data_IF_674939614887
#
_entry.id   IF_674939614887
#
_cell.length_a   1.000
_cell.length_b   1.000
_cell.length_c   1.000
_cell.angle_alpha   90.00
_cell.angle_beta   90.00
_cell.angle_gamma   90.00
#
_symmetry.space_group_name_H-M   'P 1'
#
loop_
_entity.id
_entity.type
_entity.pdbx_description
1 polymer ?
#
# COMPACT_ATOMS: atom_id res chain seq x y z
N UNK A 1 11.62 -13.42 -1.97
CA UNK A 1 12.03 -12.56 -2.21
C UNK A 1 13.84 -12.81 -1.62
N UNK A 2 14.44 -12.32 -1.87
CA UNK A 2 15.98 -12.28 -1.51
C UNK A 2 16.35 -11.36 -1.20
N UNK A 3 16.12 -10.67 -0.05
CA UNK A 3 16.59 -9.59 0.86
C UNK A 3 18.15 -9.00 0.29
N UNK A 4 19.10 -10.19 0.73
CA UNK A 4 20.48 -9.64 0.93
C UNK A 4 21.08 -8.57 0.13
N UNK A 5 20.38 -8.51 -1.54
CA UNK A 5 20.85 -8.42 -2.52
C UNK A 5 19.82 -7.09 -3.24
N UNK A 6 19.33 -6.68 -2.27
CA UNK A 6 18.22 -5.56 -2.56
C UNK A 6 18.73 -4.15 -1.77
N UNK A 7 18.52 -3.22 -1.93
CA UNK A 7 19.22 -1.50 -2.07
C UNK A 7 17.48 -1.16 -1.06
N UNK A 8 16.46 -1.95 -1.64
CA UNK A 8 14.93 -0.81 -1.14
C UNK A 8 13.72 -1.88 -1.35
N UNK A 9 12.83 -2.00 -0.92
CA UNK A 9 11.62 -2.70 -0.73
C UNK A 9 10.87 -1.71 -0.70
N UNK A 10 10.07 -1.45 -2.32
CA UNK A 10 8.95 -0.29 -2.32
C UNK A 10 7.40 -1.66 -2.27
N UNK A 11 7.04 -0.95 -1.33
CA UNK A 11 5.80 -1.28 -0.04
C UNK A 11 4.46 -1.35 -1.32
N UNK A 12 4.55 -0.04 -2.28
CA UNK A 12 3.56 0.33 -2.28
C UNK A 12 3.36 0.16 -4.53
N UNK A 13 2.87 -1.01 -5.31
CA UNK A 13 2.91 -1.40 -6.88
C UNK A 13 2.02 -1.88 -7.49
N UNK A 14 1.47 -0.93 -8.13
CA UNK A 14 0.08 -1.63 -9.00
C UNK A 14 0.86 -2.41 -9.74
N UNK A 15 -0.26 -3.08 -10.37
CA UNK A 15 -0.27 -4.09 -11.53
C UNK A 15 -1.48 -3.84 -11.75
N UNK A 16 -2.02 -2.88 -13.21
CA UNK A 16 -3.08 -2.54 -13.93
C UNK A 16 -3.65 -2.39 -15.08
N UNK A 17 -4.71 -2.99 -15.30
CA UNK A 17 -5.49 -2.87 -17.02
C UNK A 17 -5.23 -1.81 -17.15
N UNK A 18 -4.52 -1.73 -18.46
CA UNK A 18 -4.85 -0.60 -19.59
C UNK A 18 -6.48 -0.33 -20.15
N UNK A 19 -6.83 0.77 -19.46
CA UNK A 19 -8.67 1.21 -20.04
C UNK A 19 -8.27 2.31 -20.71
N UNK A 20 -9.16 3.01 -21.43
CA UNK A 20 -9.51 4.39 -21.83
C UNK A 20 -10.68 4.81 -21.13
N UNK A 21 -11.13 4.52 -19.94
CA UNK A 21 -12.38 4.90 -19.69
C UNK A 21 -12.14 6.59 -19.04
N UNK A 22 -13.01 7.02 -18.94
CA UNK A 22 -13.36 8.77 -18.24
C UNK A 22 -12.61 8.86 -16.90
N UNK A 23 -12.39 7.98 -16.06
CA UNK A 23 -12.04 8.06 -14.37
C UNK A 23 -10.37 7.68 -14.62
N UNK A 24 -9.88 6.42 -15.91
CA UNK A 24 -8.58 6.68 -16.10
C UNK A 24 -8.06 7.76 -16.68
N UNK A 25 -8.63 7.95 -17.67
CA UNK A 25 -7.94 9.49 -18.52
C UNK A 25 -7.71 10.77 -17.46
N UNK A 26 -8.49 10.35 -16.78
CA UNK A 26 -8.69 11.81 -15.82
C UNK A 26 -7.35 11.26 -14.63
N UNK A 27 -6.86 10.40 -14.07
CA UNK A 27 -6.37 9.97 -13.36
C UNK A 27 -4.87 9.96 -13.85
N UNK A 28 -4.12 9.79 -15.30
CA UNK A 28 -3.60 10.04 -16.32
C UNK A 28 -3.11 11.60 -16.25
N UNK A 29 -4.23 12.13 -16.49
CA UNK A 29 -3.79 13.76 -16.39
C UNK A 29 -3.74 14.83 -15.12
N UNK A 30 -4.53 14.20 -14.57
CA UNK A 30 -3.95 14.55 -12.62
C UNK A 30 -1.95 13.83 -12.26
N UNK A 31 -1.60 13.00 -12.15
CA UNK A 31 -0.74 12.41 -12.51
C UNK A 31 0.42 12.89 -13.46
N UNK A 32 0.34 13.39 -14.55
CA UNK A 32 0.93 13.63 -15.90
C UNK A 32 1.75 12.54 -16.74
N UNK A 33 0.78 11.38 -16.00
CA UNK A 33 0.77 10.27 -17.04
C UNK A 33 1.20 10.33 -18.21
N UNK A 34 2.32 9.63 -19.04
CA UNK A 34 2.97 10.10 -20.34
C UNK A 34 3.20 8.42 -20.81
N UNK A 35 2.89 7.72 -22.08
CA UNK A 35 3.28 6.45 -22.58
C UNK A 35 1.84 5.52 -22.29
N UNK A 36 1.98 4.01 -22.59
CA UNK A 36 1.21 3.36 -21.45
C UNK A 36 1.57 2.61 -20.70
N UNK A 37 1.04 1.97 -19.49
CA UNK A 37 1.05 1.24 -18.30
C UNK A 37 1.91 0.41 -18.72
N UNK A 38 3.08 0.12 -17.83
CA UNK A 38 4.38 -1.45 -17.82
C UNK A 38 3.31 -2.42 -18.12
N UNK A 39 3.55 -3.06 -19.09
CA UNK A 39 3.03 -4.71 -18.58
C UNK A 39 3.64 -5.38 -17.38
N UNK A 40 3.39 -6.37 -16.81
CA UNK A 40 3.47 -6.63 -15.35
C UNK A 40 4.93 -7.69 -15.47
N UNK A 41 5.32 -7.71 -17.05
CA UNK A 41 6.71 -8.62 -17.26
C UNK A 41 7.88 -6.74 -17.18
N UNK A 42 7.73 -5.79 -17.54
CA UNK A 42 8.12 -4.62 -17.90
C UNK A 42 8.36 -4.28 -16.41
N UNK A 43 7.26 -4.09 -15.49
CA UNK A 43 7.34 -4.22 -13.77
C UNK A 43 8.31 -4.96 -13.54
N UNK A 44 8.27 -6.00 -13.32
CA UNK A 44 9.01 -7.05 -12.97
C UNK A 44 10.87 -6.72 -13.39
N UNK A 45 11.10 -6.54 -14.77
CA UNK A 45 12.57 -6.06 -15.05
C UNK A 45 12.93 -4.98 -14.91
N UNK A 46 12.30 -3.94 -14.66
CA UNK A 46 12.46 -2.40 -14.23
C UNK A 46 12.55 -2.31 -12.49
N UNK A 47 12.20 -3.25 -11.67
CA UNK A 47 12.39 -3.54 -9.88
C UNK A 47 13.83 -4.25 -10.32
N UNK A 48 13.91 -5.39 -10.85
CA UNK A 48 15.60 -6.24 -10.69
C UNK A 48 16.13 -5.32 -11.35
N UNK A 49 16.58 -4.82 -12.46
CA UNK A 49 17.41 -4.27 -12.90
C UNK A 49 17.98 -3.00 -12.03
N UNK A 50 17.26 -2.16 -10.56
CA UNK A 50 17.38 -1.57 -9.83
C UNK A 50 17.68 -1.97 -8.79
N UNK A 51 17.87 -3.81 -8.28
CA UNK A 51 17.93 -4.39 -6.79
C UNK A 51 16.81 -3.91 -6.05
N UNK A 52 15.60 -3.49 -6.41
CA UNK A 52 14.38 -2.65 -5.41
C UNK A 52 13.39 -4.05 -5.52
N UNK A 53 13.19 -4.53 -4.06
CA UNK A 53 12.35 -5.53 -3.63
C UNK A 53 10.58 -4.96 -4.43
N UNK A 54 9.66 -5.39 -4.38
CA UNK A 54 8.12 -5.15 -4.35
C UNK A 54 7.66 -5.41 -3.81
N UNK A 55 6.19 -5.13 -3.59
CA UNK A 55 4.96 -5.44 -3.06
C UNK A 55 4.12 -5.32 -4.36
N UNK A 56 3.11 -6.15 -4.34
CA UNK A 56 2.75 -5.85 -6.38
C UNK A 56 0.98 -6.32 -6.25
N UNK A 57 0.31 -5.91 -6.36
CA UNK A 57 -1.43 -5.61 -6.09
C UNK A 57 -1.70 -5.15 -7.24
N UNK A 58 -3.49 -5.48 -7.49
CA UNK A 58 -4.01 -4.53 -8.58
C UNK A 58 -5.59 -4.93 -7.41
N UNK A 59 -6.04 -3.07 -7.36
CA UNK A 59 -7.38 -3.31 -6.66
C UNK A 59 -8.57 -3.44 -7.36
N UNK A 60 -9.09 -4.22 -6.20
CA UNK A 60 -10.81 -4.33 -6.55
C UNK A 60 -11.60 -3.49 -6.11
N UNK A 61 -12.25 -2.86 -7.24
CA UNK A 61 -13.11 -2.11 -6.70
C UNK A 61 -14.30 -1.69 -8.70
N UNK A 62 -15.25 -1.22 -8.07
CA UNK A 62 -16.64 -1.15 -8.70
C UNK A 62 -16.29 0.39 -9.72
N UNK A 63 -16.12 1.29 -8.74
CA UNK A 63 -16.93 2.86 -8.74
C UNK A 63 -15.99 3.46 -10.05
N UNK A 64 -15.07 2.92 -10.72
CA UNK A 64 -14.35 3.56 -11.82
C UNK A 64 -14.54 2.86 -12.94
N UNK A 65 -15.04 1.41 -12.95
CA UNK A 65 -15.05 0.70 -14.00
C UNK A 65 -13.87 0.11 -14.80
N UNK A 66 -12.75 0.15 -13.92
CA UNK A 66 -11.40 -0.49 -13.99
C UNK A 66 -11.52 -1.84 -14.00
N UNK A 67 -11.23 -2.76 -14.82
CA UNK A 67 -11.02 -3.95 -14.53
C UNK A 67 -9.95 -4.66 -13.62
N UNK A 68 -9.98 -5.15 -12.92
CA UNK A 68 -8.78 -5.65 -11.78
C UNK A 68 -8.03 -6.72 -12.52
N UNK A 69 -6.72 -6.47 -12.39
CA UNK A 69 -5.86 -8.10 -12.69
C UNK A 69 -6.34 -8.78 -11.68
N UNK A 70 -6.52 -10.57 -12.08
CA UNK A 70 -6.99 -11.45 -11.22
C UNK A 70 -5.92 -11.61 -10.16
N UNK A 71 -6.28 -11.41 -9.04
CA UNK A 71 -5.50 -11.89 -7.68
C UNK A 71 -4.80 -12.98 -7.70
N UNK A 72 -4.99 -14.39 -8.66
CA UNK A 72 -4.08 -15.33 -8.93
C UNK A 72 -3.17 -14.95 -9.73
N UNK A 73 -3.41 -14.14 -11.11
CA UNK A 73 -2.67 -13.58 -11.93
C UNK A 73 -1.25 -12.58 -11.31
N UNK A 74 -1.66 -12.02 -10.28
CA UNK A 74 -0.83 -11.21 -9.63
C UNK A 74 0.09 -11.62 -8.63
N UNK A 75 -0.39 -12.94 -7.93
CA UNK A 75 0.48 -14.43 -7.39
C UNK A 75 1.15 -15.25 -8.26
N UNK A 76 0.73 -15.40 -8.99
CA UNK A 76 1.37 -16.35 -10.16
C UNK A 76 2.53 -15.47 -10.92
N UNK A 77 2.93 -14.01 -11.32
CA UNK A 77 3.57 -12.79 -11.54
C UNK A 77 4.90 -13.07 -10.45
N UNK A 78 4.16 -12.52 -9.40
CA UNK A 78 5.48 -12.73 -7.83
C UNK A 78 5.65 -14.03 -7.46
N UNK A 79 5.06 -15.29 -7.72
CA UNK A 79 6.23 -16.68 -7.95
C UNK A 79 7.24 -17.06 -9.09
N UNK A 80 6.87 -16.48 -9.98
CA UNK A 80 7.34 -16.11 -11.18
C UNK A 80 8.56 -15.54 -10.86
N UNK A 81 8.41 -14.11 -10.00
CA UNK A 81 9.49 -12.99 -10.24
C UNK A 81 9.98 -13.18 -8.08
N UNK A 82 9.86 -14.07 -7.16
CA UNK A 82 9.82 -14.75 -6.21
C UNK A 82 11.46 -13.93 -5.55
N UNK A 83 12.27 -13.42 -6.52
CA UNK A 83 13.55 -12.96 -5.59
C UNK A 83 13.34 -11.35 -5.60
N UNK A 84 12.45 -11.31 -6.12
CA UNK A 84 12.10 -9.34 -5.76
C UNK A 84 11.00 -9.13 -6.10
N UNK A 85 9.97 -10.12 -5.20
CA UNK A 85 8.31 -9.63 -5.61
C UNK A 85 7.92 -10.50 -4.73
N UNK A 86 6.72 -9.74 -3.74
CA UNK A 86 5.78 -10.47 -2.96
C UNK A 86 4.59 -9.75 -3.81
N UNK A 87 3.50 -10.83 -3.77
CA UNK A 87 1.85 -10.63 -4.07
C UNK A 87 1.19 -10.48 -2.44
N UNK A 88 0.38 -8.99 -2.79
CA UNK A 88 -0.61 -8.91 -2.21
C UNK A 88 -1.67 -8.91 -3.01
N UNK A 89 -3.04 -9.54 -2.33
CA UNK A 89 -4.21 -9.35 -2.95
C UNK A 89 -5.33 -8.01 -2.44
N UNK A 90 -6.08 -7.86 -3.66
CA UNK A 90 -7.72 -7.01 -3.17
C UNK A 90 -8.67 -7.50 -3.46
N UNK A 91 -9.48 -7.59 -2.23
CA UNK A 91 -11.06 -8.07 -1.82
C UNK A 91 -11.87 -7.23 -1.39
N UNK A 92 -13.38 -7.03 -2.00
CA UNK A 92 -13.91 -5.90 -1.73
C UNK A 92 -14.89 -6.61 -0.38
N UNK A 93 -13.59 -6.38 1.05
CA UNK A 93 -14.85 -6.87 2.13
C UNK A 93 -16.36 -6.93 2.40
N UNK A 94 -16.93 -6.14 1.44
CA UNK A 94 -18.39 -5.51 2.03
C UNK A 94 -19.20 -6.77 1.39
N UNK A 95 -18.47 -7.41 0.36
CA UNK A 95 -18.85 -8.90 0.25
C UNK A 95 -18.91 -9.82 0.87
N UNK A 96 -18.99 -9.44 2.07
CA UNK A 96 -19.35 -10.50 3.23
C UNK A 96 -18.63 -11.92 2.92
N UNK A 97 -19.65 -13.13 3.31
CA UNK A 97 -18.97 -14.33 2.83
C UNK A 97 -18.17 -14.72 1.79
N UNK A 98 -18.31 -14.51 0.74
CA UNK A 98 -17.94 -13.98 -0.36
C UNK A 98 -16.41 -14.02 -0.06
N UNK A 99 -16.46 -12.38 -0.02
CA UNK A 99 -14.84 -12.11 0.57
C UNK A 99 -13.81 -12.42 1.36
N UNK A 100 -14.76 -13.49 2.66
CA UNK A 100 -14.14 -14.10 3.43
C UNK A 100 -13.72 -15.74 3.07
N UNK A 101 -14.69 -16.18 2.03
CA UNK A 101 -13.99 -17.57 1.77
C UNK A 101 -13.12 -17.11 0.20
N UNK A 102 -13.07 -15.72 -0.34
CA UNK A 102 -11.88 -15.76 -1.41
C UNK A 102 -10.59 -15.44 -0.60
N UNK A 103 -10.83 -14.65 0.53
CA UNK A 103 -9.57 -14.30 1.54
C UNK A 103 -8.48 -15.76 1.91
N UNK A 104 -9.30 -16.74 2.25
CA UNK A 104 -8.65 -17.83 2.99
C UNK A 104 -7.94 -18.54 1.83
N UNK A 105 -8.62 -18.82 0.21
CA UNK A 105 -8.14 -19.47 -0.34
C UNK A 105 -7.38 -18.89 -1.07
N UNK A 106 -7.35 -17.59 -1.59
CA UNK A 106 -6.10 -16.37 -1.63
C UNK A 106 -4.35 -16.56 -0.53
N UNK A 107 -5.02 -17.06 1.06
CA UNK A 107 -3.92 -17.01 1.81
C UNK A 107 -3.15 -18.26 1.58
N UNK A 108 -4.06 -19.20 1.40
CA UNK A 108 -3.70 -20.95 1.17
C UNK A 108 -2.85 -20.78 -0.22
N UNK A 109 -2.88 -20.27 -1.20
CA UNK A 109 -2.20 -19.60 -2.33
C UNK A 109 -1.13 -18.91 -2.48
N UNK A 110 -0.58 -18.37 -1.22
CA UNK A 110 0.51 -17.68 -1.09
C UNK A 110 0.97 -16.62 -1.26
N UNK A 111 -0.40 -15.91 -1.25
CA UNK A 111 -0.90 -14.40 -0.70
C UNK A 111 -0.37 -13.81 0.28
N UNK A 112 0.19 -12.62 0.68
CA UNK A 112 1.17 -12.18 1.57
C UNK A 112 1.03 -11.34 2.36
N UNK A 113 -0.76 -10.91 1.70
CA UNK A 113 -0.98 -9.60 2.41
C UNK A 113 -2.35 -9.17 1.33
N UNK A 114 -3.12 -7.61 1.89
CA UNK A 114 -3.89 -7.78 1.35
C UNK A 114 -3.76 -5.86 1.06
N UNK A 115 -4.24 -5.50 0.09
CA UNK A 115 -4.66 -4.33 -0.13
C UNK A 115 -6.04 -4.00 -0.55
N UNK A 116 -6.30 -2.75 0.36
CA UNK A 116 -7.91 -2.07 0.61
C UNK A 116 -7.61 -0.48 -0.26
N UNK A 117 -8.74 -0.33 -0.43
CA UNK A 117 -8.93 1.10 -0.80
C UNK A 117 -10.53 1.60 -0.77
N UNK A 118 -10.75 1.67 1.20
CA UNK A 118 -11.66 2.28 0.89
C UNK A 118 -12.63 3.43 0.30
N UNK A 119 -12.62 4.71 0.03
CA UNK A 119 -12.75 5.33 -0.81
C UNK A 119 -13.11 4.59 -2.31
N UNK A 120 -12.48 3.84 -3.04
CA UNK A 120 -12.98 3.50 -4.23
C UNK A 120 -13.98 2.24 -4.08
N UNK A 121 -13.52 1.53 -2.79
CA UNK A 121 -14.36 0.58 -2.51
C UNK A 121 -15.92 0.83 -1.77
N UNK A 122 -15.62 2.11 -1.44
CA UNK A 122 -17.07 2.85 -0.65
C UNK A 122 -17.67 2.22 0.57
N UNK A 123 -16.72 1.69 1.50
CA UNK A 123 -16.72 1.79 3.14
C UNK A 123 -15.80 2.40 3.50
N UNK A 124 -15.96 2.52 4.96
CA UNK A 124 -15.48 2.95 6.24
C UNK A 124 -14.29 1.31 6.23
N UNK A 125 -13.23 1.59 6.96
CA UNK A 125 -12.14 1.00 7.27
C UNK A 125 -12.80 -0.02 8.64
N UNK A 126 -13.60 0.86 9.68
CA UNK A 126 -14.28 0.35 10.88
C UNK A 126 -15.36 -0.45 10.45
N UNK A 127 -16.29 -0.62 8.89
CA UNK A 127 -17.35 -0.94 9.06
C UNK A 127 -17.80 -2.29 9.24
N UNK A 128 -18.33 -2.62 10.29
CA UNK A 128 -18.75 -4.48 10.62
C UNK A 128 -18.67 -5.20 9.64
N UNK A 129 -19.34 -4.65 8.78
CA UNK A 129 -19.13 -6.05 7.35
C UNK A 129 -18.09 -6.23 7.19
N UNK A 130 -17.20 -5.47 7.20
CA UNK A 130 -15.41 -6.23 6.71
C UNK A 130 -14.64 -6.76 7.84
N UNK A 131 -15.32 -6.77 9.11
CA UNK A 131 -14.86 -7.53 10.29
C UNK A 131 -14.86 -8.99 10.01
N UNK A 132 -15.44 -9.44 9.42
CA UNK A 132 -15.53 -11.29 9.27
C UNK A 132 -14.39 -11.57 8.06
N UNK A 133 -13.77 -10.53 7.18
CA UNK A 133 -12.59 -10.64 6.23
C UNK A 133 -11.56 -10.62 7.35
N UNK A 134 -11.57 -9.31 8.29
CA UNK A 134 -9.82 -8.93 8.83
C UNK A 134 -10.10 -10.17 10.08
N UNK A 135 -10.75 -10.59 10.39
CA UNK A 135 -10.42 -11.71 11.04
C UNK A 135 -9.80 -13.08 10.67
N UNK A 136 -10.11 -13.77 9.51
CA UNK A 136 -9.16 -14.46 8.89
C UNK A 136 -7.67 -13.85 8.28
N UNK A 137 -7.71 -12.86 7.68
CA UNK A 137 -6.15 -11.89 7.30
C UNK A 137 -5.65 -12.01 8.93
N UNK A 138 -6.26 -11.60 9.77
CA UNK A 138 -5.59 -11.26 11.11
C UNK A 138 -5.01 -13.02 11.53
N UNK A 139 -6.39 -13.69 11.75
CA UNK A 139 -5.88 -15.63 11.83
C UNK A 139 -4.51 -15.49 11.35
N UNK A 140 -4.23 -15.64 10.18
CA UNK A 140 -3.15 -15.43 9.13
C UNK A 140 -2.56 -14.73 9.37
N UNK A 141 -2.18 -13.88 10.34
CA UNK A 141 -1.33 -12.74 10.80
C UNK A 141 -0.30 -12.07 9.51
N UNK A 142 -1.21 -11.94 8.39
CA UNK A 142 -1.13 -11.11 7.32
C UNK A 142 -1.37 -9.94 7.09
N UNK A 143 -0.33 -8.97 6.35
CA UNK A 143 -0.23 -7.23 6.73
C UNK A 143 -1.32 -6.76 5.45
N UNK A 144 -2.07 -5.98 6.09
CA UNK A 144 -3.22 -5.27 5.48
C UNK A 144 -2.81 -4.10 5.33
N UNK A 145 -2.75 -2.88 3.42
CA UNK A 145 -2.44 -1.99 3.69
C UNK A 145 -3.89 -1.43 3.34
N UNK A 146 -4.17 -0.07 3.92
CA UNK A 146 -5.38 0.58 3.73
C UNK A 146 -5.12 2.37 2.91
N UNK A 147 -5.59 2.37 1.71
CA UNK A 147 -5.13 3.53 1.48
C UNK A 147 -6.14 4.56 2.36
N UNK A 148 -5.42 5.68 2.61
CA UNK A 148 -5.60 6.67 3.57
C UNK A 148 -5.39 8.36 3.26
N UNK A 149 -6.30 8.54 3.34
CA UNK A 149 -6.11 10.22 2.98
C UNK A 149 -6.60 10.22 1.37
N UNK A 150 -6.29 11.77 0.86
CA UNK A 150 -6.60 12.02 -1.00
C UNK A 150 -6.25 10.79 -1.51
N UNK A 151 -7.50 10.79 -2.18
CA UNK A 151 -7.48 9.94 -3.60
C UNK A 151 -6.96 10.86 -5.15
N UNK A 152 -6.29 10.65 -5.58
CA UNK A 152 -6.09 11.25 -6.71
C UNK A 152 -7.27 10.50 -7.67
N UNK A 153 -7.74 9.27 -7.54
CA UNK A 153 -8.19 9.15 -8.68
C UNK A 153 -10.13 9.71 -8.64
N UNK A 154 -10.36 10.38 -9.60
CA UNK A 154 -11.59 10.91 -9.61
C UNK A 154 -11.50 12.47 -9.61
N UNK A 155 -10.17 12.76 -9.76
CA UNK A 155 -9.84 14.13 -9.59
C UNK A 155 -10.34 15.12 -10.77
N UNK A 156 -10.71 16.01 -10.77
CA UNK A 156 -11.14 16.72 -12.16
C UNK A 156 -12.20 16.40 -12.76
N UNK A 157 -13.09 15.31 -12.25
CA UNK A 157 -13.75 14.68 -12.67
C UNK A 157 -15.11 15.09 -12.25
N UNK A 158 -16.54 15.25 -12.91
CA UNK A 158 -17.74 15.77 -12.33
C UNK A 158 -18.41 14.92 -11.00
N UNK A 159 -18.38 15.71 -9.43
CA UNK A 159 -18.62 15.18 -8.30
C UNK A 159 -17.33 14.10 -7.72
N UNK A 160 -16.11 14.75 -8.15
CA UNK A 160 -15.21 13.80 -8.18
C UNK A 160 -15.18 12.21 -8.60
N UNK A 161 -15.71 11.76 -9.65
CA UNK A 161 -15.79 10.48 -9.98
C UNK A 161 -17.02 10.07 -9.35
N UNK A 162 -17.74 10.40 -8.39
CA UNK A 162 -18.09 9.97 -7.26
C UNK A 162 -17.75 8.88 -5.77
N UNK A 163 -15.93 9.36 -6.01
CA UNK A 163 -15.42 8.84 -4.90
C UNK A 163 -15.63 9.98 -3.60
N UNK A 164 -16.12 9.43 -2.09
CA UNK A 164 -15.59 10.02 -1.52
C UNK A 164 -14.57 9.83 -0.41
N UNK A 165 -14.16 11.34 -0.07
CA UNK A 165 -12.59 10.82 0.47
C UNK A 165 -12.86 10.01 1.67
N UNK A 166 -14.06 11.00 2.78
CA UNK A 166 -14.13 10.74 3.91
C UNK A 166 -13.79 9.14 4.57
N UNK A 167 -13.92 8.21 3.35
CA UNK A 167 -13.72 6.52 3.51
C UNK A 167 -12.20 6.29 3.82
N UNK A 168 -11.32 7.58 3.34
CA UNK A 168 -9.50 7.42 4.07
C UNK A 168 -9.04 8.04 4.76
N UNK A 169 -10.29 8.40 6.16
CA UNK A 169 -10.13 8.70 7.48
C UNK A 169 -9.38 7.64 8.22
N UNK A 170 -7.87 8.07 8.25
CA UNK A 170 -7.04 7.53 8.93
C UNK A 170 -7.32 6.85 10.92
N UNK A 171 -8.60 7.55 11.01
CA UNK A 171 -9.19 7.51 12.27
C UNK A 171 -10.17 6.02 12.02
N UNK A 172 -11.13 6.11 11.37
CA UNK A 172 -10.75 4.63 10.94
C UNK A 172 -10.37 3.77 11.11
N UNK A 173 -8.84 3.54 10.57
CA UNK A 173 -7.99 2.09 11.17
C UNK A 173 -7.70 2.47 12.51
N UNK A 174 -7.56 3.34 13.41
CA UNK A 174 -7.67 3.07 15.07
C UNK A 174 -8.61 2.42 15.19
N UNK A 175 -9.61 2.45 14.89
CA UNK A 175 -10.50 0.97 15.58
C UNK A 175 -10.12 0.06 14.95
N UNK A 176 -9.75 -0.12 13.88
CA UNK A 176 -9.37 -1.47 13.19
C UNK A 176 -8.10 -2.02 14.55
N UNK A 177 -7.26 -1.27 14.35
CA UNK A 177 -5.92 -1.59 15.22
C UNK A 177 -6.60 -1.87 16.75
N UNK A 178 -7.58 -1.49 17.32
CA UNK A 178 -7.72 -1.73 18.65
C UNK A 178 -8.06 -3.58 18.66
N UNK A 179 -9.12 -3.64 17.37
CA UNK A 179 -10.23 -5.02 16.98
C UNK A 179 -9.12 -5.91 17.12
N UNK A 180 -8.00 -5.86 16.24
CA UNK A 180 -7.00 -6.81 15.56
C UNK A 180 -6.10 -6.24 16.04
N UNK A 181 -5.37 -6.56 17.26
CA UNK A 181 -3.61 -6.05 17.64
C UNK A 181 -2.26 -6.73 17.13
N UNK A 182 -2.76 -8.03 16.31
CA UNK A 182 -1.64 -8.87 15.96
C UNK A 182 -2.14 -8.96 14.83
N UNK A 183 -2.86 -7.75 13.98
CA UNK A 183 -2.68 -8.26 12.69
C UNK A 183 -1.92 -6.74 12.08
N UNK A 184 -0.90 -6.83 11.51
CA UNK A 184 0.27 -5.60 10.68
C UNK A 184 -0.63 -4.93 9.58
N UNK A 185 -1.13 -3.27 10.43
CA UNK A 185 -1.63 -2.27 9.30
C UNK A 185 -0.75 -1.17 8.86
N UNK A 186 -0.52 -1.34 7.16
CA UNK A 186 0.12 -0.21 6.83
C UNK A 186 -0.85 1.03 6.31
N UNK A 187 -0.79 2.28 6.58
CA UNK A 187 -1.70 3.36 6.37
C UNK A 187 -0.79 3.80 5.11
N UNK A 188 -1.23 3.45 3.95
CA UNK A 188 -0.73 3.81 2.53
C UNK A 188 -0.61 5.73 2.68
N UNK A 189 0.45 6.01 2.02
CA UNK A 189 0.54 7.41 1.78
C UNK A 189 0.49 8.49 2.88
N UNK A 190 1.00 9.97 2.85
CA UNK A 190 0.99 10.93 3.98
C UNK A 190 -0.12 11.35 4.67
N UNK A 191 -1.24 10.82 4.22
CA UNK A 191 -2.71 10.95 4.49
C UNK A 191 -3.07 12.00 4.05
N UNK A 192 -2.94 12.87 3.32
CA UNK A 192 -3.51 14.28 3.09
C UNK A 192 -4.95 14.30 3.17
N UNK A 193 -5.77 15.28 3.72
CA UNK A 193 -5.20 16.46 4.63
C UNK A 193 -5.11 15.82 6.29
N UNK A 194 -5.53 14.52 6.26
CA UNK A 194 -5.60 13.95 8.22
C UNK A 194 -3.86 13.36 8.53
N UNK A 195 -2.34 14.06 7.89
CA UNK A 195 -1.38 13.81 8.80
C UNK A 195 -1.30 13.07 9.79
N UNK A 196 -1.44 14.22 11.00
CA UNK A 196 -1.62 14.30 12.13
C UNK A 196 -2.02 13.10 12.79
N UNK A 197 -3.38 13.03 12.31
CA UNK A 197 -4.06 11.95 12.69
C UNK A 197 -3.44 10.61 12.52
N UNK A 198 -2.65 10.42 11.26
CA UNK A 198 -2.34 9.16 10.38
C UNK A 198 -0.52 8.96 11.86
N UNK A 199 -0.04 10.30 12.02
CA UNK A 199 1.02 10.02 12.88
C UNK A 199 0.49 9.79 14.43
N UNK A 200 -0.57 10.13 14.94
CA UNK A 200 -1.44 9.63 16.05
C UNK A 200 -1.12 8.43 15.88
N UNK A 201 -2.24 7.96 15.29
CA UNK A 201 -2.52 6.55 15.51
C UNK A 201 -1.29 5.66 15.04
N UNK A 202 -0.34 5.59 14.41
CA UNK A 202 1.39 5.50 14.02
C UNK A 202 2.14 5.70 15.52
N UNK A 203 1.31 6.21 16.13
CA UNK A 203 2.32 6.70 17.23
C UNK A 203 1.58 5.39 18.48
N UNK A 204 0.16 5.60 18.15
CA UNK A 204 -0.02 5.08 19.73
C UNK A 204 -0.25 2.92 19.51
N UNK A 205 -0.45 2.99 18.00
CA UNK A 205 -0.33 1.76 17.96
C UNK A 205 0.65 0.81 17.54
N UNK A 206 1.33 0.06 17.82
CA UNK A 206 2.53 -0.87 17.55
C UNK A 206 2.59 -1.32 16.32
N UNK A 207 1.36 -2.10 15.88
CA UNK A 207 1.27 -2.69 14.78
C UNK A 207 0.81 -2.00 13.59
N UNK A 208 0.81 -0.82 13.70
CA UNK A 208 0.68 0.50 12.48
C UNK A 208 1.64 1.11 11.70
N UNK A 209 1.73 0.85 10.38
CA UNK A 209 2.82 1.62 9.82
C UNK A 209 2.22 2.85 8.65
N UNK A 210 3.09 3.28 8.31
CA UNK A 210 2.69 4.42 7.39
C UNK A 210 3.49 4.05 6.37
N UNK A 211 3.07 4.24 5.20
CA UNK A 211 3.94 3.95 3.54
C UNK A 211 3.76 5.44 3.12
N UNK A 212 5.42 6.17 2.53
CA UNK A 212 5.20 7.08 1.98
C UNK A 212 5.13 7.40 0.45
N UNK A 213 3.79 6.16 0.16
CA UNK A 213 3.79 6.33 -1.45
C UNK A 213 2.94 7.05 -2.18
N UNK A 214 2.61 7.25 -3.43
CA UNK A 214 1.46 8.56 -4.02
C UNK A 214 1.67 10.40 -3.82
N UNK A 215 3.25 10.21 -3.14
CA UNK A 215 3.64 11.63 -2.89
C UNK A 215 5.07 11.56 -3.05
N UNK A 216 5.55 12.50 -4.12
CA UNK A 216 6.79 13.20 -4.01
C UNK A 216 7.68 13.74 -2.53
N UNK A 217 8.64 13.00 -2.41
CA UNK A 217 9.14 13.34 -0.80
C UNK A 217 9.18 15.20 -0.61
N UNK A 218 9.55 15.71 -1.64
CA UNK A 218 9.66 17.13 -1.80
C UNK A 218 8.32 17.88 -1.19
N UNK A 219 7.26 17.07 -1.36
CA UNK A 219 5.76 17.89 -0.57
C UNK A 219 5.88 16.97 0.69
N UNK A 220 6.58 16.14 1.41
CA UNK A 220 6.62 15.79 2.85
C UNK A 220 6.13 17.11 3.77
N UNK A 221 5.28 16.78 4.79
CA UNK A 221 4.87 18.54 5.22
C UNK A 221 6.08 18.02 7.17
N UNK A 222 6.76 19.05 7.27
CA UNK A 222 7.87 19.00 8.41
C UNK A 222 7.47 18.28 9.51
N UNK A 223 6.51 17.72 9.86
CA UNK A 223 6.38 17.19 11.01
C UNK A 223 6.17 15.56 10.60
N UNK A 224 5.81 15.24 9.61
CA UNK A 224 5.87 14.08 9.24
C UNK A 224 7.46 13.59 9.17
N UNK A 225 8.31 14.62 8.28
CA UNK A 225 9.66 14.63 8.12
C UNK A 225 10.33 14.26 9.77
N UNK A 226 9.70 14.92 10.89
CA UNK A 226 10.31 15.12 12.56
C UNK A 226 10.04 14.04 12.98
N UNK A 227 8.69 13.24 12.75
CA UNK A 227 8.55 11.66 13.41
C UNK A 227 9.39 10.84 12.72
N UNK A 228 9.21 10.87 11.28
CA UNK A 228 10.20 9.65 10.42
C UNK A 228 11.78 9.36 11.55
N UNK A 229 12.19 11.02 11.41
CA UNK A 229 13.68 10.82 12.10
C UNK A 229 13.96 10.36 13.35
N UNK A 230 12.87 10.06 14.00
CA UNK A 230 12.29 10.07 15.52
C UNK A 230 12.10 9.41 15.94
N UNK A 231 10.66 9.18 16.42
CA UNK A 231 9.70 8.37 17.09
C UNK A 231 8.91 6.90 16.57
N UNK A 232 8.88 7.57 14.95
CA UNK A 232 8.61 6.58 13.79
C UNK A 232 9.50 5.92 12.81
N UNK A 233 10.53 5.93 13.28
CA UNK A 233 11.93 5.61 12.71
C UNK A 233 12.04 3.93 11.96
N UNK A 234 11.27 3.60 13.07
CA UNK A 234 11.17 2.16 12.59
C UNK A 234 9.80 1.38 11.94
N UNK A 235 8.72 2.90 11.56
CA UNK A 235 7.62 2.42 11.31
C UNK A 235 6.93 3.29 9.99
N UNK A 236 7.67 3.92 9.78
CA UNK A 236 7.96 4.23 8.07
C UNK A 236 8.70 3.54 6.99
N UNK A 237 7.69 3.56 5.80
CA UNK A 237 7.81 2.23 4.94
C UNK A 237 8.50 3.45 3.89
N UNK A 238 9.21 2.99 2.70
CA UNK A 238 9.52 3.47 1.64
C UNK A 238 8.01 2.95 0.35
N UNK A 239 7.26 3.47 -0.19
CA UNK A 239 6.54 3.01 -1.29
C UNK A 239 6.49 3.95 -2.18
N UNK A 240 6.62 3.97 -3.43
CA UNK A 240 6.15 4.89 -4.87
C UNK A 240 5.31 5.34 -5.10
N UNK A 241 3.91 4.14 -5.15
CA UNK A 241 2.59 4.06 -5.77
C UNK A 241 2.91 4.03 -7.66
N UNK A 242 4.07 3.18 -8.27
CA UNK A 242 3.70 2.73 -9.08
C UNK A 242 2.93 2.03 -10.09
N UNK A 243 2.78 2.62 -11.38
CA UNK A 243 3.13 3.36 -12.23
C UNK A 243 3.32 5.25 -11.79
N UNK A 244 2.45 5.50 -10.81
CA UNK A 244 2.01 6.68 -11.02
C UNK A 244 3.48 7.74 -10.50
N UNK A 245 4.14 7.13 -10.02
CA UNK A 245 5.69 7.85 -9.27
C UNK A 245 6.26 6.79 -9.24
N UNK A 246 7.41 6.88 -10.57
CA UNK A 246 8.58 5.99 -10.39
C UNK A 246 9.44 5.82 -9.16
N UNK A 247 9.99 4.79 -8.22
CA UNK A 247 11.01 4.66 -7.86
C UNK A 247 12.09 5.22 -7.87
N UNK A 248 12.82 5.70 -9.16
CA UNK A 248 13.69 6.58 -9.66
C UNK A 248 13.43 7.87 -8.86
N UNK A 249 12.47 8.63 -9.56
CA UNK A 249 11.66 9.66 -9.33
C UNK A 249 11.66 10.43 -7.36
N UNK A 250 11.24 8.56 -6.94
CA UNK A 250 10.96 9.44 -5.70
C UNK A 250 12.15 9.07 -4.86
N UNK A 251 12.76 8.42 -5.01
CA UNK A 251 14.54 7.98 -4.50
C UNK A 251 14.98 9.09 -4.61
N UNK A 252 15.18 10.14 -6.04
CA UNK A 252 15.55 11.23 -6.19
C UNK A 252 15.42 12.51 -5.09
N UNK A 253 14.04 12.70 -5.01
CA UNK A 253 13.40 13.79 -4.35
C UNK A 253 13.64 12.92 -2.98
N UNK A 254 13.67 11.91 -2.59
CA UNK A 254 14.05 11.40 -0.88
C UNK A 254 15.60 11.59 -0.79
N UNK A 255 16.23 11.93 -1.37
CA UNK A 255 17.50 12.28 -1.25
C UNK A 255 17.88 13.29 -0.88
N UNK A 256 16.70 14.12 -0.74
CA UNK A 256 16.75 15.75 -1.22
C UNK A 256 16.30 16.29 0.39
N UNK A 257 15.50 15.18 0.96
CA UNK A 257 14.93 15.68 1.82
C UNK A 257 15.69 15.49 3.18
N UNK A 258 15.44 16.23 4.71
CA UNK A 258 16.74 16.32 5.87
C UNK A 258 16.06 14.59 6.77
N UNK A 259 15.94 13.80 6.07
CA UNK A 259 16.09 12.30 7.16
C UNK A 259 17.52 12.01 7.24
N UNK A 260 17.49 11.68 8.57
CA UNK A 260 18.96 10.96 9.13
C UNK A 260 19.32 9.94 8.14
N UNK A 261 21.08 9.84 7.91
CA UNK A 261 21.49 8.84 6.86
C UNK A 261 21.46 7.62 7.76
N UNK A 262 21.15 7.49 9.27
CA UNK A 262 21.11 5.87 10.25
C UNK A 262 19.13 5.87 10.05
N UNK A 263 18.31 6.43 9.72
CA UNK A 263 17.15 6.28 9.53
C UNK A 263 16.67 6.26 8.00
N UNK A 264 17.57 6.27 7.04
CA UNK A 264 17.75 6.14 5.55
C UNK A 264 17.17 4.70 5.25
N UNK A 265 18.16 3.48 5.51
CA UNK A 265 17.87 2.64 5.68
C UNK A 265 16.81 1.40 6.00
N UNK A 266 15.91 2.06 7.24
CA UNK A 266 15.22 1.88 8.01
C UNK A 266 13.86 2.20 7.09
N UNK A 267 13.57 3.12 6.56
CA UNK A 267 12.67 3.69 5.84
C UNK A 267 12.65 2.77 4.26
N UNK A 268 13.81 2.68 3.87
CA UNK A 268 14.11 2.25 2.36
C UNK A 268 13.57 0.68 2.33
N UNK A 269 13.88 -0.23 3.45
CA UNK A 269 14.59 -1.81 3.63
C UNK A 269 13.63 -2.54 4.24
N UNK A 270 14.42 -1.61 6.11
CA UNK A 270 14.76 -2.36 7.22
C UNK A 270 13.31 -2.73 7.96
N UNK A 271 11.83 -1.69 8.27
CA UNK A 271 10.62 -1.53 8.20
C UNK A 271 10.23 -2.48 7.29
N UNK A 272 10.16 -2.38 6.26
CA UNK A 272 9.21 -3.26 4.73
C UNK A 272 10.10 -4.93 5.50
N UNK A 273 11.09 -5.00 5.61
CA UNK A 273 11.47 -6.64 6.26
C UNK A 273 10.72 -7.08 6.93
N UNK A 274 10.47 -6.16 8.54
CA UNK A 274 10.12 -6.42 9.78
C UNK A 274 8.70 -6.49 9.28
N UNK A 275 8.01 -5.64 9.00
CA UNK A 275 6.02 -5.48 8.87
C UNK A 275 5.38 -7.00 7.90
N UNK A 276 6.66 -7.54 6.86
CA UNK A 276 6.43 -7.90 5.61
C UNK A 276 6.97 -9.62 5.77
N UNK A 277 7.74 -10.14 7.45
CA UNK A 277 8.28 -11.21 7.74
C UNK A 277 9.09 -11.65 7.08
N UNK A 278 9.77 -10.57 6.62
CA UNK A 278 11.50 -11.54 5.70
C UNK A 278 12.77 -10.75 6.40
N UNK A 279 12.77 -10.83 7.59
CA UNK A 279 13.95 -10.33 8.76
C UNK A 279 14.23 -12.11 9.34
N UNK A 280 13.23 -13.61 9.36
CA UNK A 280 13.63 -14.77 9.75
C UNK A 280 13.35 -14.44 11.54
N UNK A 281 12.62 -13.22 11.73
CA UNK A 281 12.68 -12.99 12.99
C UNK A 281 11.09 -12.50 13.12
N UNK A 282 10.52 -13.40 13.03
CA UNK A 282 8.83 -13.50 13.69
C UNK A 282 8.33 -13.37 15.02
N UNK A 283 8.72 -12.37 15.85
CA UNK A 283 8.01 -11.89 16.72
C UNK A 283 7.25 -10.83 17.01
N UNK A 284 6.10 -10.80 16.42
CA UNK A 284 5.23 -9.03 16.67
C UNK A 284 4.50 -10.21 18.31
N UNK A 285 4.48 -9.85 18.94
CA UNK A 285 3.84 -10.27 20.08
C UNK A 285 4.86 -9.95 21.41
N UNK A 286 4.98 -9.32 22.65
CA UNK A 286 5.32 -8.94 23.09
C UNK A 286 4.33 -8.13 24.26
#
# INVERSE_FOLDING_TARGET
MQTENLVAIDTHVHIESNTDNAADQAARKYFRETGPRPTPQEVAEYYRSRKIGCVVFSVDERLTGRPQVPNEEVAALAADNADIMLAFASVDPTRGFDAVSEADRLIAHGIRGFKLHPPLQQFHANDRIAYPFYEVVAAAKRPVIFHTGHSGIGTGMRGGGGVRLKYGNPMDVDDVAVDFPDMPIIMAHPSFPWQDEAISVCLHKPQVFIDLSGWSPKYFPANLIQYANTLLKEKILFGSDYPLITPDRWLADFEKIPIRDEVRPLILKENAMRVLGLDGKVKVGG
#
